data_IF_475429360025
#
_entry.id   IF_475429360025
#
_cell.length_a   1.000
_cell.length_b   1.000
_cell.length_c   1.000
_cell.angle_alpha   90.00
_cell.angle_beta   90.00
_cell.angle_gamma   90.00
#
_symmetry.space_group_name_H-M   'P 1'
#
loop_
_entity.id
_entity.type
_entity.pdbx_description
1 polymer ?
#
# COMPACT_ATOMS: atom_id res chain seq x y z
N UNK A 1 -13.63 -8.22 14.62
CA UNK A 1 -13.94 -8.25 12.88
C UNK A 1 -12.78 -7.33 12.31
N UNK A 2 -12.12 -8.29 11.26
CA UNK A 2 -10.75 -7.81 10.96
C UNK A 2 -10.83 -7.17 9.94
N UNK A 3 -10.13 -5.85 10.08
CA UNK A 3 -10.72 -4.51 9.03
C UNK A 3 -9.08 -3.89 8.79
N UNK A 4 -9.08 -3.02 7.48
CA UNK A 4 -7.82 -2.18 7.31
C UNK A 4 -8.23 -0.68 6.48
N UNK A 5 -7.65 -0.09 6.95
CA UNK A 5 -8.26 1.09 6.53
C UNK A 5 -7.12 2.17 6.05
N UNK A 6 -7.28 2.90 4.54
CA UNK A 6 -6.34 3.69 4.50
C UNK A 6 -6.69 4.90 4.56
N UNK A 7 -5.44 6.26 4.58
CA UNK A 7 -6.37 7.12 4.60
C UNK A 7 -4.75 7.56 3.82
N UNK A 8 -4.67 9.08 3.58
CA UNK A 8 -3.61 9.95 3.22
C UNK A 8 -3.63 10.67 1.86
N UNK A 9 -4.84 9.94 0.76
CA UNK A 9 -4.92 10.28 -0.06
C UNK A 9 -5.27 11.45 -0.32
N UNK A 10 -5.87 12.08 -2.15
CA UNK A 10 -5.84 13.78 -2.33
C UNK A 10 -5.33 13.64 -3.35
N UNK A 11 -5.12 14.86 -3.32
CA UNK A 11 -5.10 15.62 -4.65
C UNK A 11 -3.44 16.57 -4.56
N UNK A 12 -2.40 16.10 -5.37
CA UNK A 12 -1.48 16.62 -5.50
C UNK A 12 -1.04 16.87 -6.49
N UNK A 13 -0.36 18.61 -6.43
CA UNK A 13 0.24 18.70 -7.89
C UNK A 13 1.73 18.01 -8.15
N UNK A 14 1.64 17.04 -8.12
CA UNK A 14 3.51 16.54 -8.18
C UNK A 14 4.16 16.44 -6.75
N UNK A 15 5.33 16.28 -6.66
CA UNK A 15 6.01 15.90 -5.39
C UNK A 15 5.43 14.72 -4.38
N UNK A 16 5.38 15.04 -3.09
CA UNK A 16 5.32 13.62 -2.40
C UNK A 16 3.93 13.68 -1.87
N UNK A 17 3.88 12.18 -1.17
CA UNK A 17 2.62 12.07 -0.30
C UNK A 17 2.66 10.59 0.72
N UNK A 18 2.60 11.01 1.76
CA UNK A 18 2.27 9.60 2.05
C UNK A 18 1.06 9.06 2.62
N UNK A 19 0.88 7.47 2.19
CA UNK A 19 0.03 7.03 2.43
C UNK A 19 -0.44 6.33 3.73
N UNK A 20 -1.07 5.99 4.66
CA UNK A 20 -1.32 4.78 5.79
C UNK A 20 -2.29 3.29 5.54
N UNK A 21 -2.14 2.91 6.40
CA UNK A 21 -2.46 1.67 6.32
C UNK A 21 -2.83 1.10 8.10
N UNK A 22 -4.48 1.11 8.41
CA UNK A 22 -4.30 0.64 9.94
C UNK A 22 -4.72 -0.52 10.08
N UNK A 23 -4.82 -1.85 10.75
CA UNK A 23 -5.35 -2.80 10.62
C UNK A 23 -5.88 -2.75 12.28
N UNK A 24 -6.74 -3.58 12.11
CA UNK A 24 -7.47 -3.72 13.37
C UNK A 24 -8.76 -5.16 12.97
N UNK A 25 -8.48 -5.19 14.47
CA UNK A 25 -9.08 -7.40 14.71
C UNK A 25 -8.46 -8.41 14.41
N UNK A 26 -6.62 -8.10 14.49
CA UNK A 26 -6.37 -9.28 14.09
C UNK A 26 -4.66 -8.83 14.56
N UNK A 27 -4.04 -9.97 14.79
CA UNK A 27 -2.35 -9.61 15.17
C UNK A 27 -1.84 -9.51 13.67
N UNK A 28 -1.67 -7.98 13.67
CA UNK A 28 -1.18 -7.41 12.32
C UNK A 28 0.38 -7.90 12.04
N UNK A 29 1.10 -8.01 13.11
CA UNK A 29 2.44 -7.99 13.24
C UNK A 29 3.15 -9.78 12.50
N UNK A 30 1.76 -10.51 12.23
CA UNK A 30 2.54 -11.76 11.72
C UNK A 30 2.46 -11.89 10.26
N UNK A 31 1.68 -10.68 9.66
CA UNK A 31 1.29 -10.97 8.12
C UNK A 31 1.88 -9.81 7.32
N UNK A 32 2.19 -10.47 6.06
CA UNK A 32 2.89 -9.64 5.18
C UNK A 32 1.53 -8.73 4.88
N UNK A 33 1.95 -7.63 4.53
CA UNK A 33 1.00 -6.22 4.03
C UNK A 33 1.50 -5.52 2.48
N UNK A 34 0.14 -5.47 1.60
CA UNK A 34 0.76 -5.35 0.22
C UNK A 34 0.11 -4.00 0.15
N UNK A 35 0.19 -3.21 -0.98
CA UNK A 35 -0.49 -2.36 -1.66
C UNK A 35 -0.44 -2.61 -2.84
N UNK A 36 -1.50 -2.31 -3.51
CA UNK A 36 -2.34 -2.43 -4.95
C UNK A 36 -3.11 -1.40 -5.25
N UNK A 37 -3.03 -0.89 -6.47
CA UNK A 37 -2.93 0.24 -7.18
C UNK A 37 -4.45 -0.03 -7.97
N UNK A 38 -5.11 1.06 -8.61
CA UNK A 38 -6.06 0.69 -9.72
C UNK A 38 -6.31 1.96 -10.25
N UNK A 39 -5.66 2.11 -11.40
CA UNK A 39 -5.41 3.58 -11.89
C UNK A 39 -7.48 3.70 -13.22
N UNK A 40 -7.95 5.12 -13.32
CA UNK A 40 -9.00 5.14 -13.96
C UNK A 40 -9.03 4.42 -15.45
N UNK A 41 -10.22 2.89 -15.32
CA UNK A 41 -10.29 2.10 -16.61
C UNK A 41 -9.48 1.48 -16.95
N UNK A 42 -8.61 0.89 -15.51
CA UNK A 42 -7.57 0.18 -15.96
C UNK A 42 -7.41 -0.73 -14.82
N UNK A 43 -7.08 -2.26 -15.02
CA UNK A 43 -6.69 -3.29 -13.95
C UNK A 43 -6.22 -2.73 -12.72
N UNK A 44 -6.04 -3.90 -11.78
CA UNK A 44 -4.97 -3.76 -10.36
C UNK A 44 -3.72 -3.74 -10.92
N UNK A 45 -3.08 -3.18 -10.27
CA UNK A 45 -1.31 -3.17 -10.21
C UNK A 45 -0.52 -3.02 -8.67
N UNK A 46 0.16 -4.01 -8.70
CA UNK A 46 0.36 -4.66 -7.85
C UNK A 46 1.31 -3.40 -7.32
N UNK A 47 1.91 -2.79 -6.39
CA UNK A 47 3.19 -2.12 -6.04
C UNK A 47 3.73 -2.26 -5.22
N UNK A 48 3.44 -2.89 -3.92
CA UNK A 48 4.88 -3.27 -2.75
C UNK A 48 4.15 -4.28 -1.97
N UNK A 49 5.13 -5.04 -1.20
CA UNK A 49 4.93 -5.81 -0.12
C UNK A 49 6.08 -5.81 0.99
N UNK A 50 5.64 -5.64 2.24
CA UNK A 50 6.54 -5.78 3.41
C UNK A 50 6.15 -7.03 4.21
N UNK A 51 7.03 -8.17 4.55
CA UNK A 51 6.83 -8.70 5.39
C UNK A 51 6.34 -8.51 6.79
N UNK A 52 6.15 -9.10 7.61
CA UNK A 52 5.32 -9.27 8.68
C UNK A 52 6.80 -8.48 9.67
N UNK A 53 7.96 -8.67 9.90
CA UNK A 53 9.08 -8.04 10.64
C UNK A 53 9.81 -6.97 9.91
N UNK A 54 9.19 -6.50 8.57
CA UNK A 54 9.52 -5.00 8.63
C UNK A 54 10.83 -5.47 7.44
N UNK A 55 11.53 -6.47 7.45
CA UNK A 55 13.16 -6.57 6.90
C UNK A 55 12.66 -7.01 5.75
N UNK A 56 11.82 -7.46 5.13
CA UNK A 56 12.03 -7.26 3.22
C UNK A 56 10.73 -6.82 2.93
N UNK A 57 11.30 -5.73 1.67
CA UNK A 57 10.41 -5.30 1.07
C UNK A 57 10.93 -5.62 -0.37
N UNK A 58 9.81 -5.66 -0.93
CA UNK A 58 9.62 -5.45 -2.77
C UNK A 58 9.18 -4.32 -3.29
N UNK A 59 9.42 -4.50 -4.36
CA UNK A 59 8.71 -3.13 -5.32
C UNK A 59 8.46 -3.61 -6.44
N UNK A 60 6.89 -2.74 -7.03
CA UNK A 60 7.12 -3.39 -8.79
C UNK A 60 8.12 -2.03 -9.51
N UNK A 61 8.59 -2.76 -10.57
CA UNK A 61 9.77 -1.70 -11.33
C UNK A 61 8.82 -0.35 -11.35
N UNK A 62 7.60 -0.09 -11.59
CA UNK A 62 7.37 1.35 -11.87
C UNK A 62 7.34 2.33 -10.80
N UNK A 63 7.75 1.66 -9.62
CA UNK A 63 7.42 2.59 -8.19
C UNK A 63 8.88 2.66 -7.96
N UNK A 64 9.62 1.40 -8.13
CA UNK A 64 11.29 1.53 -7.31
C UNK A 64 12.18 2.44 -7.34
N UNK A 65 12.44 3.30 -6.07
CA UNK A 65 12.97 4.25 -6.13
C UNK A 65 12.48 5.63 -5.20
N UNK A 66 11.91 5.45 -6.04
CA UNK A 66 10.15 6.33 -5.78
C UNK A 66 9.52 6.36 -4.35
N UNK A 67 8.95 5.35 -4.15
CA UNK A 67 8.12 4.39 -3.05
C UNK A 67 8.77 3.94 -2.71
N UNK A 68 8.64 3.89 -0.69
CA UNK A 68 9.35 3.43 0.17
C UNK A 68 7.87 3.00 1.24
N UNK A 69 8.11 1.41 1.32
CA UNK A 69 6.93 0.66 2.63
C UNK A 69 8.07 0.75 3.66
N UNK A 70 7.11 0.90 4.53
CA UNK A 70 7.56 1.02 6.04
C UNK A 70 6.29 0.62 6.70
N UNK A 71 6.25 -0.22 7.86
CA UNK A 71 5.43 -0.52 9.14
C UNK A 71 5.80 -0.01 10.52
N UNK A 72 4.86 -0.08 11.24
CA UNK A 72 5.30 0.13 12.26
C UNK A 72 3.96 -0.92 13.27
N UNK A 73 4.82 -1.59 13.83
CA UNK A 73 4.14 -2.80 14.23
C UNK A 73 3.24 -2.84 15.65
N UNK A 74 3.58 -1.88 16.38
CA UNK A 74 3.87 -1.63 17.49
C UNK A 74 2.02 -0.58 17.50
N UNK A 75 1.79 -0.38 16.49
CA UNK A 75 1.11 1.05 16.28
C UNK A 75 -0.07 0.27 14.78
N UNK A 76 0.14 -1.40 14.94
CA UNK A 76 -0.58 -1.92 14.24
C UNK A 76 -0.63 -0.61 12.33
N UNK A 77 0.04 -0.37 12.05
CA UNK A 77 0.05 0.48 11.18
C UNK A 77 1.16 0.57 9.70
N UNK A 78 0.51 0.61 8.64
CA UNK A 78 1.38 0.07 7.75
C UNK A 78 2.15 1.60 6.81
N UNK A 79 2.94 1.65 6.37
CA UNK A 79 2.74 3.43 5.09
C UNK A 79 3.49 3.07 3.82
N UNK A 80 3.14 4.16 2.87
CA UNK A 80 3.70 4.06 1.49
C UNK A 80 4.01 5.52 1.57
N UNK A 81 5.58 5.76 1.72
CA UNK A 81 6.12 7.04 1.26
C UNK A 81 6.05 7.26 -0.45
N UNK A 82 5.64 7.77 -0.77
CA UNK A 82 5.38 8.54 -2.31
C UNK A 82 6.21 9.62 -2.80
N UNK A 83 7.03 9.47 -3.53
CA UNK A 83 8.46 10.83 -3.92
C UNK A 83 8.12 10.68 -5.32
N UNK A 84 8.39 12.03 -5.97
CA UNK A 84 8.40 12.45 -7.43
C UNK A 84 7.27 11.77 -8.48
N UNK A 85 6.01 12.27 -7.57
CA UNK A 85 4.85 11.58 -7.93
C UNK A 85 4.76 12.36 -9.55
N UNK A 86 3.98 11.37 -10.05
CA UNK A 86 3.70 11.23 -11.75
C UNK A 86 2.19 11.20 -11.58
N UNK A 87 1.79 12.25 -13.09
CA UNK A 87 0.28 11.80 -13.48
C UNK A 87 -0.27 10.17 -13.36
N UNK A 88 0.29 9.78 -14.11
CA UNK A 88 0.06 8.36 -13.99
C UNK A 88 0.08 7.19 -12.82
N UNK A 89 0.39 7.82 -11.43
CA UNK A 89 0.73 7.55 -10.42
C UNK A 89 -1.11 7.53 -9.56
N UNK A 90 -1.84 8.70 -10.37
CA UNK A 90 -3.36 8.59 -10.37
C UNK A 90 -3.88 6.70 -10.39
N UNK A 91 -4.52 6.88 -9.21
CA UNK A 91 -5.40 5.57 -8.72
C UNK A 91 -5.31 5.83 -7.35
N UNK A 92 -6.70 4.73 -7.10
CA UNK A 92 -7.25 4.63 -5.78
C UNK A 92 -6.36 3.18 -5.73
N UNK A 93 -5.41 3.53 -4.20
CA UNK A 93 -4.72 2.56 -3.48
C UNK A 93 -5.03 1.66 -2.57
N UNK A 94 -5.06 0.25 -2.52
CA UNK A 94 -5.68 -0.06 -1.35
C UNK A 94 -4.55 -0.82 -0.88
N UNK A 95 -4.44 -1.27 0.55
CA UNK A 95 -3.52 -2.48 1.43
C UNK A 95 -4.35 -3.34 1.35
N UNK A 96 -3.79 -4.53 1.57
CA UNK A 96 -4.27 -5.89 1.59
C UNK A 96 -3.27 -6.58 2.52
N UNK A 97 -3.95 -7.81 3.29
CA UNK A 97 -3.18 -8.81 4.13
C UNK A 97 -2.90 -10.24 3.53
N UNK A 98 -1.83 -10.50 3.52
CA UNK A 98 -1.07 -11.57 3.16
C UNK A 98 -0.41 -12.68 4.23
N UNK A 99 -1.79 -14.10 4.58
CA UNK A 99 -1.38 -14.44 5.78
C UNK A 99 0.22 -15.90 5.53
N UNK A 100 0.62 -15.33 3.97
CA UNK A 100 0.90 -16.38 3.57
C UNK A 100 2.36 -15.89 3.73
N UNK A 101 3.69 -15.89 4.32
CA UNK A 101 4.68 -15.28 4.06
C UNK A 101 5.79 -15.64 2.43
N UNK A 102 6.04 -14.74 2.14
CA UNK A 102 6.45 -14.77 0.77
C UNK A 102 5.89 -15.59 -0.27
N UNK A 103 4.41 -15.21 -0.10
CA UNK A 103 3.55 -15.66 -0.87
C UNK A 103 3.00 -14.63 -2.27
N UNK A 104 3.14 -14.81 -3.48
CA UNK A 104 3.14 -14.42 -4.69
C UNK A 104 1.23 -12.92 -4.31
N UNK A 105 1.01 -12.45 -4.99
CA UNK A 105 -0.06 -11.47 -4.80
C UNK A 105 -1.78 -12.09 -4.76
N UNK A 106 -1.70 -13.48 -5.16
CA UNK A 106 -2.85 -14.47 -4.56
C UNK A 106 -3.06 -14.74 -3.53
N UNK A 107 -2.67 -14.45 -2.44
CA UNK A 107 -2.36 -14.79 -1.24
C UNK A 107 -3.48 -13.67 -0.52
N UNK A 108 -3.25 -12.49 -1.02
CA UNK A 108 -4.28 -11.52 -0.09
C UNK A 108 -5.57 -12.01 0.11
N UNK A 109 -6.24 -11.61 1.46
CA UNK A 109 -7.17 -12.52 2.05
C UNK A 109 -8.68 -11.52 2.20
N UNK A 110 -7.65 -10.23 2.59
CA UNK A 110 -8.91 -9.19 3.56
C UNK A 110 -8.15 -7.48 2.65
N UNK A 111 -8.98 -6.61 2.58
CA UNK A 111 -8.55 -5.63 1.40
C UNK A 111 -9.65 -4.18 2.34
N UNK A 112 -8.45 -3.16 2.46
CA UNK A 112 -9.04 -2.23 2.68
C UNK A 112 -10.17 -1.52 1.83
N UNK A 113 -10.98 -0.21 1.44
CA UNK A 113 -11.61 0.27 0.92
C UNK A 113 -10.62 1.26 -0.46
N UNK A 114 -9.72 1.63 0.22
CA UNK A 114 -8.70 2.25 -1.00
C UNK A 114 -8.93 3.34 -0.44
N UNK A 115 -7.90 4.40 -0.61
CA UNK A 115 -7.88 6.10 -0.60
C UNK A 115 -7.40 6.52 -2.26
N UNK A 116 -7.62 7.19 -2.63
CA UNK A 116 -7.43 7.65 -4.07
C UNK A 116 -6.15 8.79 -4.11
N UNK A 117 -5.72 8.74 -4.85
CA UNK A 117 -4.41 9.87 -4.56
C UNK A 117 -5.12 10.07 -6.44
N UNK A 118 -4.89 11.48 -6.96
CA UNK A 118 -4.77 12.46 -7.80
C UNK A 118 -3.53 13.03 -8.01
N UNK A 119 -2.72 12.55 -9.26
CA UNK A 119 -1.96 13.70 -9.47
C UNK A 119 -1.88 14.97 -10.70
N UNK A 120 -1.95 15.87 -10.14
CA UNK A 120 -2.20 16.90 -11.47
C UNK A 120 -0.73 17.45 -12.03
N UNK A 121 -0.84 17.34 -13.53
CA UNK A 121 0.48 18.47 -14.34
C UNK A 121 0.60 19.38 -13.77
#
# INVERSE_FOLDING_TARGET
QVQLVESGGGWQPGGSLRLSCEASGFMFSVYAIHWVRQAPGKGLEWVAVIWHDGSNKYYADSVKGRFTISRDNSKDTMYLQMKTLRVDDTAVYYCARDPIVGSKTDGMDVWGQGTTVTVSS
#
